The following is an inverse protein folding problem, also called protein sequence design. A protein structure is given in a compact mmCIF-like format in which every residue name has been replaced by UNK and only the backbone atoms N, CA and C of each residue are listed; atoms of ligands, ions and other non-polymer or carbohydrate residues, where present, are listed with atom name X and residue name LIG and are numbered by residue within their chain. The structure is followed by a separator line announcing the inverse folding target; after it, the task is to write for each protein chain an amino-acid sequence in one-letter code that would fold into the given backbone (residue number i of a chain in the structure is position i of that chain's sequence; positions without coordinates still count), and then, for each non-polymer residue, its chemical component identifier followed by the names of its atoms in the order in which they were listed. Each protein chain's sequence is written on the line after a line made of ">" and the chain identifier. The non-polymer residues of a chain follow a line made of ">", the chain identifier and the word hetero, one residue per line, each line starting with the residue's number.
data_IF_650037615928
#
_entry.id   IF_650037615928
#
_cell.length_a   1.000
_cell.length_b   1.000
_cell.length_c   1.000
_cell.angle_alpha   90.00
_cell.angle_beta   90.00
_cell.angle_gamma   90.00
#
_symmetry.space_group_name_H-M   'P 1'
#
loop_
_entity.id
_entity.type
_entity.pdbx_description
1 polymer ?
#
# COMPACT_ATOMS: atom_id res chain seq x y z
N UNK A 1 5.49 -1.44 16.00
CA UNK A 1 5.03 -1.66 15.12
C UNK A 1 5.59 -0.97 13.76
N UNK A 2 5.71 -1.98 12.76
CA UNK A 2 6.30 -1.26 11.54
C UNK A 2 4.50 -1.99 10.15
N UNK A 3 4.77 -0.52 9.17
CA UNK A 3 3.87 -1.35 7.58
C UNK A 3 4.99 -1.22 6.70
N UNK A 4 5.07 -2.07 5.58
CA UNK A 4 5.89 -2.25 4.55
C UNK A 4 4.83 -2.43 3.78
N UNK A 5 4.59 -1.29 2.94
CA UNK A 5 3.32 -1.03 1.64
C UNK A 5 4.05 -1.63 0.27
N UNK A 6 3.43 -1.98 -0.76
CA UNK A 6 4.05 -2.19 -1.56
C UNK A 6 3.89 -1.00 -2.50
N UNK A 7 3.42 -1.11 -4.07
CA UNK A 7 3.20 0.10 -4.67
C UNK A 7 1.87 0.92 -4.54
N UNK A 8 2.01 1.95 -3.43
CA UNK A 8 0.84 3.09 -3.49
C UNK A 8 1.14 4.77 -4.38
N UNK A 9 0.19 4.95 -4.62
CA UNK A 9 -0.09 6.10 -5.20
C UNK A 9 0.25 7.01 -4.17
N UNK A 10 1.38 8.09 -4.20
CA UNK A 10 1.88 8.94 -4.00
C UNK A 10 2.24 10.61 -4.61
N UNK A 11 2.76 11.58 -3.73
CA UNK A 11 3.22 12.79 -4.65
C UNK A 11 4.41 12.02 -5.30
N UNK A 12 5.36 10.72 -4.56
CA UNK A 12 6.70 10.55 -5.11
C UNK A 12 6.44 10.51 -6.46
N UNK A 13 5.78 10.18 -7.17
CA UNK A 13 5.37 10.14 -8.44
C UNK A 13 5.52 11.13 -9.25
N UNK A 14 5.19 12.10 -8.70
CA UNK A 14 5.23 13.60 -9.22
C UNK A 14 3.71 13.95 -9.74
N UNK A 15 3.57 14.53 -11.01
CA UNK A 15 2.33 14.94 -11.53
C UNK A 15 1.94 14.15 -12.83
N UNK A 16 2.12 12.59 -12.69
CA UNK A 16 1.95 11.54 -13.53
C UNK A 16 0.51 11.03 -12.95
N UNK A 17 -0.64 11.11 -14.02
CA UNK A 17 -1.89 10.64 -13.77
C UNK A 17 -1.90 9.17 -13.43
N UNK A 18 -2.83 8.53 -12.26
CA UNK A 18 -2.83 7.43 -11.95
C UNK A 18 -3.54 6.11 -12.81
N UNK A 19 -4.23 6.66 -14.10
CA UNK A 19 -4.10 5.74 -15.18
C UNK A 19 -3.08 5.12 -15.68
N UNK A 20 -1.91 6.08 -15.93
CA UNK A 20 -0.62 5.68 -16.48
C UNK A 20 0.09 4.62 -15.74
N UNK A 21 0.07 5.25 -14.38
CA UNK A 21 1.07 4.72 -13.35
C UNK A 21 0.10 2.96 -12.77
N UNK A 22 -1.60 3.02 -13.20
CA UNK A 22 -1.70 1.90 -13.24
C UNK A 22 -1.64 0.86 -13.97
N UNK A 23 -2.08 1.63 -15.37
CA UNK A 23 -0.57 0.47 -16.69
C UNK A 23 0.41 -0.14 -16.25
N UNK A 24 1.30 1.07 -15.71
CA UNK A 24 2.73 0.35 -15.47
C UNK A 24 2.47 -0.24 -14.28
N UNK A 25 1.95 -0.35 -13.31
CA UNK A 25 2.06 -1.14 -11.98
C UNK A 25 1.33 -2.54 -11.75
N UNK A 26 0.20 -2.11 -12.16
CA UNK A 26 -1.17 -3.23 -12.05
C UNK A 26 -0.84 -4.63 -12.15
N UNK A 27 0.02 -4.80 -13.15
CA UNK A 27 0.34 -6.32 -13.43
C UNK A 27 1.56 -6.94 -12.75
N UNK A 28 2.13 -6.20 -11.33
CA UNK A 28 2.83 -6.73 -10.27
C UNK A 28 2.34 -7.11 -9.43
N UNK A 29 0.56 -6.37 -9.45
CA UNK A 29 0.19 -6.59 -7.86
C UNK A 29 -1.31 -7.37 -8.24
N UNK A 30 -1.03 -9.01 -7.67
CA UNK A 30 -1.75 -9.65 -7.53
C UNK A 30 -2.98 -9.49 -7.96
N UNK A 31 -3.27 -8.86 -6.46
CA UNK A 31 -4.84 -8.33 -6.53
C UNK A 31 -5.21 -7.60 -5.02
N UNK A 32 -5.70 -6.10 -5.40
CA UNK A 32 -6.39 -5.59 -6.00
C UNK A 32 -5.55 -5.25 -7.22
N UNK A 33 -5.42 -5.31 -8.69
CA UNK A 33 -4.84 -5.38 -9.79
C UNK A 33 -4.85 -3.37 -9.56
N UNK A 34 -4.60 -2.71 -9.63
CA UNK A 34 -4.07 -1.38 -9.04
C UNK A 34 -3.16 -0.99 -7.95
N UNK A 35 -2.66 0.61 -8.15
CA UNK A 35 -1.65 0.88 -6.81
C UNK A 35 -2.19 1.27 -5.88
N UNK A 36 -2.03 0.74 -4.74
CA UNK A 36 -2.72 1.14 -3.21
C UNK A 36 -2.97 2.97 -3.19
N UNK A 37 -4.19 3.12 -2.54
CA UNK A 37 -4.68 4.35 -2.31
C UNK A 37 -4.10 5.40 -1.04
N UNK A 38 -3.71 6.07 -0.28
CA UNK A 38 -3.21 6.85 0.96
C UNK A 38 -4.30 6.60 2.01
N UNK A 39 -5.52 6.18 1.75
CA UNK A 39 -6.65 5.97 2.80
C UNK A 39 -6.26 4.43 3.23
N UNK A 40 -5.99 3.27 2.38
CA UNK A 40 -5.91 2.30 2.62
C UNK A 40 -4.61 2.14 4.00
N UNK A 41 -3.68 3.17 3.32
CA UNK A 41 -2.40 2.42 4.17
C UNK A 41 -2.89 3.30 5.76
N UNK A 42 -3.78 4.57 5.95
CA UNK A 42 -4.46 4.63 6.90
C UNK A 42 -5.48 4.04 7.80
N UNK A 43 -6.43 3.18 6.79
CA UNK A 43 -7.01 1.95 7.73
C UNK A 43 -5.77 1.18 8.18
N UNK A 44 -5.13 0.89 7.79
CA UNK A 44 -4.02 0.08 8.45
C UNK A 44 -3.45 0.78 9.79
N UNK A 45 -3.16 1.87 9.69
CA UNK A 45 -2.24 2.51 10.56
C UNK A 45 -3.16 2.92 11.72
N UNK A 46 -4.66 2.90 11.31
CA UNK A 46 -5.40 3.21 12.49
C UNK A 46 -5.93 1.95 13.19
N UNK A 47 -5.73 0.56 12.55
CA UNK A 47 -6.07 -0.76 12.93
C UNK A 47 -4.76 -1.22 13.67
N UNK A 48 -3.60 -0.51 13.64
CA UNK A 48 -2.49 -0.99 14.76
C UNK A 48 -2.85 0.08 15.71
N UNK A 49 -3.44 1.42 15.75
CA UNK A 49 -3.12 2.23 17.31
C UNK A 49 -4.40 1.80 18.08
N UNK A 50 -5.46 1.28 17.59
CA UNK A 50 -6.44 0.64 18.04
C UNK A 50 -6.47 -0.64 19.21
N UNK A 51 -5.53 -1.61 18.46
CA UNK A 51 -5.31 -2.97 19.11
C UNK A 51 -3.79 -2.71 19.93
N UNK A 52 -3.43 -2.61 20.79
CA UNK A 52 -3.14 -2.54 22.44
C UNK A 52 -2.14 -3.91 21.85
N UNK A 53 -2.85 -5.56 21.39
CA UNK A 53 -2.35 -6.63 21.53
C UNK A 53 -1.16 -6.65 20.68
N UNK A 54 -1.15 -5.85 18.73
CA UNK A 54 -0.08 -5.60 18.22
C UNK A 54 1.38 -5.17 18.40
N UNK A 55 2.29 -5.64 18.76
CA UNK A 55 3.29 -5.31 19.16
C UNK A 55 4.52 -6.11 18.19
N UNK A 56 5.79 -5.08 17.62
CA UNK A 56 6.76 -6.06 17.28
C UNK A 56 6.69 -6.72 15.95
N UNK A 57 6.15 -6.17 15.49
CA UNK A 57 5.77 -7.22 13.90
C UNK A 57 5.54 -6.00 12.79
N UNK A 58 5.97 -6.83 11.57
CA UNK A 58 6.19 -5.58 10.33
C UNK A 58 4.93 -6.16 9.55
N UNK A 59 3.85 -5.28 9.20
CA UNK A 59 2.85 -6.01 8.36
C UNK A 59 2.76 -5.58 7.07
N UNK A 60 2.72 -6.26 5.75
CA UNK A 60 3.03 -6.02 4.56
C UNK A 60 1.55 -6.22 4.62
N UNK A 61 1.52 -4.68 3.12
CA UNK A 61 0.41 -3.95 2.82
C UNK A 61 0.64 -3.38 1.38
N UNK A 62 0.70 -4.87 0.71
CA UNK A 62 1.31 -4.97 -1.06
C UNK A 62 -0.04 -5.40 -1.91
N UNK A 63 -1.14 -6.17 -1.63
CA UNK A 63 -1.83 -7.24 -2.75
C UNK A 63 -1.19 -8.16 -3.40
N UNK A 64 -0.11 -8.89 -2.20
CA UNK A 64 0.61 -9.88 -2.61
C UNK A 64 1.74 -9.86 -3.36
N UNK A 65 1.47 -8.10 -4.01
CA UNK A 65 2.80 -8.20 -4.88
C UNK A 65 4.83 -8.79 -4.26
N UNK A 66 5.47 -8.89 -4.98
CA UNK A 66 6.48 -9.46 -4.94
C UNK A 66 7.59 -8.85 -6.35
N UNK A 67 8.81 -7.67 -5.42
CA UNK A 67 9.70 -7.11 -6.38
C UNK A 67 10.58 -7.66 -7.70
#
# INVERSE_FOLDING_TARGET
>A
MTIAPGTFYTYAYGDVPIEQLNERFASLIPNPKRMGRADEYAQLAQQIVENDFLNGYTIRLDGAQRF
#
